data_IF_777792641514
#
_entry.id   IF_777792641514
#
_cell.length_a   1.000
_cell.length_b   1.000
_cell.length_c   1.000
_cell.angle_alpha   90.00
_cell.angle_beta   90.00
_cell.angle_gamma   90.00
#
_symmetry.space_group_name_H-M   'P 1'
#
loop_
_entity.id
_entity.type
_entity.pdbx_description
1 polymer ?
#
# COMPACT_ATOMS: atom_id res chain seq x y z
N UNK A 1 27.51 7.04 -3.96
CA UNK A 1 26.84 7.08 -3.24
C UNK A 1 25.85 6.00 -3.94
N UNK A 2 25.26 4.67 -3.44
CA UNK A 2 24.39 4.04 -4.36
C UNK A 2 23.01 4.53 -4.06
N UNK A 3 22.50 5.37 -4.43
CA UNK A 3 21.07 6.08 -4.54
C UNK A 3 19.75 4.51 -4.98
N UNK A 4 19.76 4.12 -3.38
CA UNK A 4 18.84 2.90 -3.62
C UNK A 4 17.30 2.94 -4.01
N UNK A 5 17.44 2.70 -5.05
CA UNK A 5 15.98 2.82 -5.92
C UNK A 5 15.14 1.93 -5.37
N UNK A 6 14.10 2.34 -4.77
CA UNK A 6 12.93 1.60 -4.19
C UNK A 6 12.35 0.58 -5.22
N UNK A 7 12.68 -0.72 -4.38
CA UNK A 7 12.03 -1.71 -5.96
C UNK A 7 10.71 -2.00 -5.50
N UNK A 8 10.74 -2.58 -6.59
CA UNK A 8 9.14 -3.18 -6.52
C UNK A 8 8.62 -4.02 -5.47
N UNK A 9 9.63 -5.02 -5.04
CA UNK A 9 9.56 -5.96 -3.85
C UNK A 9 8.87 -5.08 -2.58
N UNK A 10 9.56 -4.12 -2.32
CA UNK A 10 9.69 -3.53 -1.14
C UNK A 10 8.40 -2.52 -1.34
N UNK A 11 7.67 -2.55 -1.80
CA UNK A 11 6.61 -1.25 -2.18
C UNK A 11 5.79 -2.18 -2.40
N UNK A 12 5.63 -3.82 -2.88
CA UNK A 12 4.50 -4.86 -2.75
C UNK A 12 4.72 -4.71 -1.21
N UNK A 13 5.73 -5.32 -0.17
CA UNK A 13 5.55 -5.47 0.81
C UNK A 13 5.04 -4.75 1.81
N UNK A 14 5.48 -3.69 1.92
CA UNK A 14 4.59 -2.44 2.58
C UNK A 14 3.28 -2.21 2.39
N UNK A 15 2.84 -2.28 0.83
CA UNK A 15 1.26 -1.90 0.51
C UNK A 15 0.37 -3.48 1.10
N UNK A 16 0.91 -4.60 1.03
CA UNK A 16 0.50 -5.65 1.66
C UNK A 16 0.15 -5.69 2.96
N UNK A 17 1.47 -5.34 3.88
CA UNK A 17 1.51 -4.70 5.34
C UNK A 17 0.35 -4.08 5.56
N UNK A 18 0.39 -2.89 5.03
CA UNK A 18 -0.92 -2.01 5.22
C UNK A 18 -1.98 -2.19 5.17
N UNK A 19 -2.63 -3.00 4.06
CA UNK A 19 -3.75 -3.42 3.48
C UNK A 19 -4.16 -4.23 4.71
N UNK A 20 -3.34 -5.44 4.96
CA UNK A 20 -3.32 -5.89 6.15
C UNK A 20 -3.99 -5.55 7.40
N UNK A 21 -2.98 -4.87 7.64
CA UNK A 21 -3.43 -3.34 9.30
C UNK A 21 -4.97 -2.96 9.11
N UNK A 22 -5.08 -2.25 8.00
CA UNK A 22 -5.97 -1.74 7.85
C UNK A 22 -7.43 -2.13 7.83
N UNK A 23 -7.21 -3.83 6.93
CA UNK A 23 -8.74 -4.39 6.39
C UNK A 23 -8.91 -5.50 7.50
N UNK A 24 -7.86 -6.04 8.28
CA UNK A 24 -7.72 -6.87 9.26
C UNK A 24 -7.40 -8.39 8.54
N UNK A 25 -7.42 -8.36 7.42
CA UNK A 25 -7.06 -9.88 6.34
C UNK A 25 -5.69 -9.97 6.91
N UNK A 26 -5.33 -11.77 7.04
CA UNK A 26 -3.93 -11.38 7.26
C UNK A 26 -2.70 -11.83 5.67
N UNK A 27 -2.29 -11.39 5.65
CA UNK A 27 -1.09 -10.96 4.53
C UNK A 27 -1.37 -12.73 3.90
N UNK A 28 -1.10 -14.02 4.40
CA UNK A 28 -0.75 -14.86 3.51
C UNK A 28 -3.00 -15.11 2.89
N UNK A 29 -3.62 -14.46 3.26
CA UNK A 29 -5.07 -14.39 2.59
C UNK A 29 -4.79 -13.45 1.20
N UNK A 30 -4.07 -12.28 1.42
CA UNK A 30 -3.92 -11.31 0.38
C UNK A 30 -3.66 -11.92 -0.70
N UNK A 31 -3.80 -11.31 -1.75
CA UNK A 31 -3.31 -11.81 -3.66
C UNK A 31 -3.57 -10.44 -4.27
N UNK A 32 -2.40 -9.75 -5.04
CA UNK A 32 -2.33 -8.62 -5.74
C UNK A 32 -3.58 -8.48 -6.62
N UNK A 33 -4.00 -9.19 -6.96
CA UNK A 33 -5.72 -9.80 -7.81
C UNK A 33 -6.76 -8.89 -7.40
N UNK A 34 -7.12 -8.88 -5.95
CA UNK A 34 -8.14 -8.84 -5.30
C UNK A 34 -8.62 -7.31 -5.40
N UNK A 35 -10.00 -7.49 -5.64
CA UNK A 35 -10.85 -5.83 -5.79
C UNK A 35 -10.33 -5.45 -4.44
N UNK A 36 -9.84 -3.93 -4.48
CA UNK A 36 -9.98 -3.54 -3.63
C UNK A 36 -11.23 -2.89 -2.63
N UNK A 37 -12.31 -2.98 -3.18
CA UNK A 37 -14.01 -2.22 -2.44
C UNK A 37 -14.65 -3.24 -2.57
N UNK A 38 -14.71 -4.49 -3.43
CA UNK A 38 -15.37 -5.80 -3.16
C UNK A 38 -14.72 -6.69 -2.40
N UNK A 39 -13.80 -7.12 -2.39
CA UNK A 39 -12.91 -8.23 -1.24
C UNK A 39 -12.69 -7.24 0.19
N UNK A 40 -11.82 -6.32 -0.10
CA UNK A 40 -11.10 -6.03 1.01
C UNK A 40 -12.20 -4.73 1.38
N UNK A 41 -12.86 -4.30 1.09
CA UNK A 41 -13.88 -3.30 1.63
C UNK A 41 -12.66 -1.82 1.66
N UNK A 42 -12.09 -1.85 1.04
CA UNK A 42 -11.57 -0.45 0.65
C UNK A 42 -12.01 0.45 0.10
N UNK A 43 -12.43 1.77 0.37
CA UNK A 43 -13.16 3.21 -0.30
C UNK A 43 -12.06 3.77 -0.67
N UNK A 44 -12.45 4.80 -1.46
CA UNK A 44 -11.93 6.34 -1.61
C UNK A 44 -11.06 6.47 -0.17
N UNK A 45 -11.27 6.86 0.66
CA UNK A 45 -10.81 7.13 1.87
C UNK A 45 -9.73 6.76 2.27
N UNK A 46 -10.06 5.04 2.61
CA UNK A 46 -9.29 4.38 2.74
C UNK A 46 -7.95 4.09 1.78
N UNK A 47 -7.92 4.15 0.49
CA UNK A 47 -7.12 4.58 -0.61
C UNK A 47 -6.08 5.32 -0.15
N UNK A 48 -6.64 6.56 0.10
CA UNK A 48 -5.85 7.51 0.33
C UNK A 48 -4.74 7.40 1.70
N UNK A 49 -5.39 6.90 2.79
CA UNK A 49 -4.69 6.39 3.91
C UNK A 49 -3.93 5.84 3.67
N UNK A 50 -4.36 4.19 3.17
CA UNK A 50 -2.75 3.33 2.66
C UNK A 50 -2.23 3.90 1.77
N UNK A 51 -2.22 4.79 0.68
CA UNK A 51 -0.95 5.69 0.14
C UNK A 51 -0.05 6.15 1.28
N UNK A 52 -0.97 7.09 1.80
CA UNK A 52 -0.39 8.08 2.90
C UNK A 52 0.74 7.07 3.65
N UNK A 53 0.07 6.34 4.47
CA UNK A 53 0.76 5.04 4.85
C UNK A 53 1.80 4.25 4.12
N UNK A 54 2.25 4.12 2.64
CA UNK A 54 2.61 3.79 2.42
C UNK A 54 4.21 4.78 1.69
N UNK A 55 3.34 5.93 1.80
CA UNK A 55 4.60 7.05 1.87
C UNK A 55 5.61 7.28 2.92
N UNK A 56 4.61 6.75 4.30
CA UNK A 56 5.58 7.24 5.38
C UNK A 56 6.52 5.99 5.93
N UNK A 57 6.21 4.97 5.40
CA UNK A 57 7.25 3.84 5.21
C UNK A 57 8.51 3.90 4.20
N UNK A 58 8.40 4.34 3.33
CA UNK A 58 8.72 4.22 1.85
C UNK A 58 8.94 6.12 1.07
N UNK A 59 10.19 6.55 2.19
CA UNK A 59 9.65 8.37 1.73
C UNK A 59 10.51 8.53 1.00
N UNK A 60 10.78 7.74 -0.11
CA UNK A 60 11.68 7.93 -1.50
C UNK A 60 10.11 7.99 -2.48
N UNK A 61 9.19 7.26 -2.31
CA UNK A 61 7.94 7.79 -3.49
C UNK A 61 7.69 8.71 -3.29
N UNK A 62 7.06 9.17 -4.89
CA UNK A 62 6.69 10.30 -5.33
C UNK A 62 5.24 10.14 -4.09
N UNK A 63 4.95 11.70 -3.97
CA UNK A 63 3.62 12.10 -3.43
C UNK A 63 2.90 11.39 -3.74
N UNK A 64 1.49 11.40 -3.99
CA UNK A 64 0.15 11.33 -4.57
C UNK A 64 0.13 12.75 -4.37
N UNK A 65 -0.46 13.31 -6.57
CA UNK A 65 -0.87 14.55 -6.38
C UNK A 65 -2.21 14.27 -5.63
N UNK A 66 -3.14 15.25 -5.15
CA UNK A 66 -3.97 14.94 -4.27
C UNK A 66 -5.27 16.02 -5.22
N UNK A 67 -5.42 15.87 -6.46
CA UNK A 67 -6.34 16.63 -7.60
C UNK A 67 -7.51 15.79 -7.77
#
# INVERSE_FOLDING_TARGET
AATSAVSTEEVTVAMMAIVSEKTGYPQEMLELGMDLESDLGIDSIKRVEILGAVQDKIPALPEVPGD
#
